data_IF_485237069218
#
_entry.id   IF_485237069218
#
_cell.length_a   1.000
_cell.length_b   1.000
_cell.length_c   1.000
_cell.angle_alpha   90.00
_cell.angle_beta   90.00
_cell.angle_gamma   90.00
#
_symmetry.space_group_name_H-M   'P 1'
#
loop_
_entity.id
_entity.type
_entity.pdbx_description
1 polymer ?
#
# COMPACT_ATOMS: atom_id res chain seq x y z
N UNK A 1 6.22 -12.14 27.57
CA UNK A 1 5.24 -12.01 26.76
C UNK A 1 4.14 -11.46 27.27
N UNK A 2 3.87 -10.97 28.74
CA UNK A 2 2.48 -10.21 29.54
C UNK A 2 2.23 -8.83 28.83
N UNK A 3 2.91 -8.18 28.20
CA UNK A 3 3.28 -6.84 28.20
C UNK A 3 1.95 -6.09 27.33
N UNK A 4 1.81 -6.77 26.43
CA UNK A 4 0.88 -6.54 25.25
C UNK A 4 -1.09 -6.34 25.83
N UNK A 5 -0.84 -7.09 26.87
CA UNK A 5 -3.09 -7.09 26.89
C UNK A 5 -3.27 -6.28 28.10
N UNK A 6 -2.32 -5.12 28.37
CA UNK A 6 -2.89 -4.09 29.64
C UNK A 6 -2.97 -2.84 28.84
N UNK A 7 -2.69 -2.92 27.33
CA UNK A 7 -2.49 -1.89 26.60
C UNK A 7 -4.02 -1.07 25.80
N UNK A 8 -5.01 -2.41 25.52
CA UNK A 8 -5.53 -2.66 24.76
C UNK A 8 -7.57 -2.24 25.59
N UNK A 9 -6.92 -2.50 26.77
CA UNK A 9 -7.97 -2.25 27.48
C UNK A 9 -8.27 -0.76 28.05
N UNK A 10 -7.48 0.16 28.25
CA UNK A 10 -7.46 1.34 28.37
C UNK A 10 -8.07 2.60 27.17
N UNK A 11 -7.96 1.72 26.02
CA UNK A 11 -8.57 2.69 24.83
C UNK A 11 -9.78 2.43 25.14
N UNK A 12 -10.86 1.20 25.28
CA UNK A 12 -12.15 0.80 25.52
C UNK A 12 -12.83 2.45 26.19
N UNK A 13 -12.66 3.35 26.77
CA UNK A 13 -13.52 3.66 28.04
C UNK A 13 -13.92 5.27 27.56
N UNK A 14 -13.42 5.66 26.43
CA UNK A 14 -13.46 6.50 25.60
C UNK A 14 -14.92 6.31 24.67
N UNK A 15 -15.36 5.20 24.44
CA UNK A 15 -16.34 5.17 23.58
C UNK A 15 -17.62 4.80 23.91
N UNK A 16 -18.78 5.02 23.89
CA UNK A 16 -20.01 4.37 24.63
C UNK A 16 -20.93 3.63 23.09
N UNK A 17 -20.66 3.52 22.84
CA UNK A 17 -21.22 2.40 21.52
C UNK A 17 -21.43 1.08 22.66
N UNK A 18 -22.72 0.78 22.44
CA UNK A 18 -23.13 -1.10 23.12
C UNK A 18 -23.10 -2.05 21.78
N UNK A 19 -22.05 -2.32 21.67
CA UNK A 19 -21.29 -3.39 20.68
C UNK A 19 -21.26 -4.55 21.04
N UNK A 20 -22.37 -5.63 20.81
CA UNK A 20 -22.21 -6.95 21.10
C UNK A 20 -20.86 -7.63 21.13
N UNK A 21 -20.63 -7.78 22.65
CA UNK A 21 -19.28 -9.09 22.65
C UNK A 21 -18.88 -9.99 21.91
N UNK A 22 -20.38 -10.24 21.07
CA UNK A 22 -20.29 -11.56 20.54
C UNK A 22 -19.60 -11.18 18.87
N UNK A 23 -19.98 -10.08 18.83
CA UNK A 23 -19.30 -9.79 17.29
C UNK A 23 -17.55 -9.41 17.37
N UNK A 24 -16.98 -9.47 18.82
CA UNK A 24 -15.96 -9.12 19.15
C UNK A 24 -15.30 -10.32 18.74
N UNK A 25 -16.05 -11.53 19.24
CA UNK A 25 -15.03 -13.01 19.29
C UNK A 25 -15.23 -13.67 18.09
N UNK A 26 -16.12 -13.16 16.88
CA UNK A 26 -16.21 -13.33 15.99
C UNK A 26 -15.66 -13.04 14.77
N UNK A 27 -14.49 -11.54 14.93
CA UNK A 27 -13.86 -11.21 14.70
C UNK A 27 -12.44 -11.73 14.81
N UNK A 28 -12.07 -12.52 16.06
CA UNK A 28 -10.66 -13.00 16.31
C UNK A 28 -10.56 -14.10 15.76
N UNK A 29 -11.61 -15.11 15.84
CA UNK A 29 -11.48 -16.01 15.21
C UNK A 29 -11.99 -16.40 13.68
N UNK A 30 -11.87 -15.28 12.87
CA UNK A 30 -11.81 -15.53 11.52
C UNK A 30 -10.36 -14.85 11.15
N UNK A 31 -9.59 -15.59 11.19
CA UNK A 31 -7.73 -16.16 10.59
C UNK A 31 -8.32 -16.24 9.33
N UNK A 32 -9.01 -15.39 8.41
CA UNK A 32 -8.96 -15.52 7.37
C UNK A 32 -7.22 -15.42 6.56
N UNK A 33 -6.89 -16.29 6.20
CA UNK A 33 -5.69 -17.39 5.83
C UNK A 33 -5.48 -15.87 4.14
N UNK A 34 -5.34 -14.87 4.26
CA UNK A 34 -4.60 -13.87 3.46
C UNK A 34 -3.62 -14.17 2.87
N UNK A 35 -4.18 -15.31 2.01
CA UNK A 35 -3.55 -15.74 0.52
C UNK A 35 -3.57 -15.07 -0.61
N UNK A 36 -2.71 -14.47 -1.10
CA UNK A 36 -2.93 -14.08 -2.66
C UNK A 36 -2.55 -14.97 -3.32
N UNK A 37 -3.77 -14.99 -4.30
CA UNK A 37 -3.87 -15.56 -5.66
C UNK A 37 -2.94 -15.26 -7.17
N UNK A 38 -3.04 -16.71 -7.46
CA UNK A 38 -1.86 -15.91 -8.53
C UNK A 38 -2.26 -16.89 -9.77
N UNK A 39 -2.10 -16.68 -10.68
CA UNK A 39 -2.26 -17.42 -12.40
C UNK A 39 -0.78 -17.56 -12.85
N UNK A 40 -0.74 -18.87 -13.53
CA UNK A 40 0.64 -19.00 -14.22
C UNK A 40 0.47 -18.40 -15.87
N UNK A 41 1.22 -17.50 -16.03
CA UNK A 41 1.49 -16.95 -18.04
C UNK A 41 2.49 -17.89 -18.32
N UNK A 42 2.48 -18.14 -19.42
CA UNK A 42 3.83 -18.71 -20.10
C UNK A 42 4.12 -17.40 -20.72
N UNK A 43 5.40 -17.42 -21.07
CA UNK A 43 6.45 -16.38 -21.70
C UNK A 43 7.77 -16.65 -22.30
N UNK A 44 7.96 -16.37 -22.98
CA UNK A 44 9.47 -16.99 -23.77
C UNK A 44 10.41 -16.82 -22.64
N UNK A 45 11.18 -17.58 -22.99
CA UNK A 45 12.53 -18.22 -22.36
C UNK A 45 13.47 -17.26 -23.21
N UNK A 46 14.52 -15.96 -22.00
CA UNK A 46 15.00 -15.53 -22.93
C UNK A 46 16.46 -15.15 -22.09
N UNK A 47 17.10 -16.72 -21.27
CA UNK A 47 18.13 -17.39 -21.48
C UNK A 47 19.30 -17.03 -22.68
N UNK A 48 20.29 -17.17 -22.40
CA UNK A 48 21.18 -17.46 -23.36
C UNK A 48 21.50 -18.81 -24.00
N UNK A 49 21.08 -19.09 -24.91
CA UNK A 49 20.64 -20.77 -25.07
C UNK A 49 19.51 -21.31 -25.38
N UNK A 50 18.65 -20.63 -25.45
CA UNK A 50 16.93 -20.69 -25.51
C UNK A 50 16.67 -21.08 -26.68
N UNK A 51 16.25 -21.82 -27.10
CA UNK A 51 15.43 -22.29 -28.38
C UNK A 51 14.13 -20.91 -28.96
N UNK A 52 13.82 -20.91 -29.93
CA UNK A 52 12.84 -20.09 -30.40
C UNK A 52 11.20 -20.36 -30.53
N UNK A 53 11.12 -21.60 -29.22
CA UNK A 53 9.82 -21.80 -29.33
C UNK A 53 9.75 -22.06 -27.90
N UNK A 54 11.03 -22.19 -26.75
CA UNK A 54 11.04 -22.20 -25.54
C UNK A 54 10.49 -21.23 -24.47
N UNK A 55 9.28 -21.97 -23.40
CA UNK A 55 8.34 -21.19 -22.85
C UNK A 55 8.68 -21.26 -21.15
N UNK A 56 8.43 -20.63 -20.33
CA UNK A 56 8.67 -20.79 -19.06
C UNK A 56 7.40 -20.41 -18.77
N UNK A 57 7.07 -20.76 -17.73
CA UNK A 57 5.91 -20.45 -17.01
C UNK A 57 6.31 -19.58 -15.83
N UNK A 58 5.23 -18.40 -15.31
CA UNK A 58 5.85 -16.95 -14.53
C UNK A 58 4.32 -16.89 -13.46
N UNK A 59 4.43 -17.07 -12.27
CA UNK A 59 3.10 -16.65 -11.31
C UNK A 59 2.90 -15.04 -11.86
N UNK A 60 2.04 -14.78 -12.00
CA UNK A 60 0.95 -13.55 -11.61
C UNK A 60 0.16 -13.17 -10.93
N UNK A 61 0.16 -12.21 -9.86
CA UNK A 61 -0.69 -11.89 -9.10
C UNK A 61 -2.13 -11.88 -10.00
N UNK A 62 -2.88 -12.93 -9.20
CA UNK A 62 -4.31 -12.03 -9.62
C UNK A 62 -5.02 -11.27 -8.45
N UNK A 63 -5.99 -9.83 -9.09
CA UNK A 63 -6.75 -8.88 -8.53
C UNK A 63 -8.05 -10.01 -8.14
N UNK A 64 -7.90 -10.05 -6.93
CA UNK A 64 -9.86 -10.58 -6.68
C UNK A 64 -10.65 -9.56 -6.40
N UNK A 65 -10.48 -8.22 -6.85
CA UNK A 65 -11.15 -6.69 -7.07
C UNK A 65 -11.09 -5.51 -6.49
N UNK A 66 -11.29 -4.77 -6.22
CA UNK A 66 -10.75 -3.32 -6.38
C UNK A 66 -11.58 -2.55 -4.55
N UNK A 67 -10.70 -1.98 -3.99
CA UNK A 67 -11.87 -1.38 -2.56
C UNK A 67 -11.69 -0.02 -3.49
N UNK A 68 -12.22 0.55 -3.23
CA UNK A 68 -12.95 2.22 -3.15
C UNK A 68 -12.52 2.83 -2.16
N UNK A 69 -12.47 3.95 -2.30
CA UNK A 69 -12.59 5.02 -1.16
C UNK A 69 -13.66 4.93 -0.24
N UNK A 70 -14.86 4.84 -0.49
CA UNK A 70 -15.80 4.45 0.03
C UNK A 70 -16.08 3.46 1.18
N UNK A 71 -15.45 2.55 0.26
CA UNK A 71 -15.53 1.17 1.39
C UNK A 71 -14.24 0.93 2.38
N UNK A 72 -13.45 2.15 1.84
CA UNK A 72 -12.78 2.10 3.27
C UNK A 72 -12.60 2.73 4.54
N UNK A 73 -13.41 4.17 3.42
CA UNK A 73 -13.90 4.97 4.81
C UNK A 73 -14.69 4.46 5.60
N UNK A 74 -16.06 3.42 5.02
CA UNK A 74 -16.82 3.02 5.77
C UNK A 74 -16.14 1.81 7.11
N UNK A 75 -15.11 0.89 6.49
CA UNK A 75 -14.74 0.00 7.23
C UNK A 75 -13.32 0.70 8.36
N UNK A 76 -12.81 1.97 8.14
CA UNK A 76 -12.34 2.72 9.01
C UNK A 76 -13.57 3.61 10.30
N UNK A 77 -14.21 3.71 9.66
CA UNK A 77 -15.45 4.80 10.70
C UNK A 77 -15.78 3.17 11.63
N UNK A 78 -16.23 1.86 10.96
CA UNK A 78 -16.72 0.88 12.01
C UNK A 78 -15.51 0.50 13.12
N UNK A 79 -14.03 0.61 13.12
CA UNK A 79 -13.01 0.39 13.65
C UNK A 79 -12.80 1.72 14.26
N UNK A 80 -13.30 2.71 14.62
CA UNK A 80 -13.06 4.38 14.81
C UNK A 80 -14.44 4.48 15.73
N UNK A 81 -14.19 5.82 16.30
CA UNK A 81 -15.65 6.73 16.94
C UNK A 81 -15.84 8.04 16.06
N UNK A 82 -15.09 7.91 14.85
CA UNK A 82 -14.82 8.67 13.39
C UNK A 82 -16.11 8.20 12.45
N UNK A 83 -17.07 9.46 12.14
CA UNK A 83 -17.79 8.83 11.07
C UNK A 83 -17.08 8.68 9.67
N UNK A 84 -18.02 7.82 8.99
CA UNK A 84 -17.36 7.57 7.48
C UNK A 84 -17.11 8.64 6.57
N UNK A 85 -17.83 9.64 6.70
CA UNK A 85 -17.53 11.18 6.49
C UNK A 85 -16.78 12.38 6.82
N UNK A 86 -16.18 12.31 8.19
CA UNK A 86 -15.20 12.67 8.37
C UNK A 86 -13.80 12.00 7.88
N UNK A 87 -13.86 10.57 7.81
CA UNK A 87 -12.76 9.97 7.37
C UNK A 87 -12.28 10.50 6.26
N UNK A 88 -13.71 10.44 5.53
CA UNK A 88 -13.30 10.88 3.96
C UNK A 88 -12.50 12.38 3.80
N UNK A 89 -13.11 12.95 4.29
CA UNK A 89 -12.50 14.76 4.32
C UNK A 89 -11.03 14.56 4.71
N UNK A 90 -10.63 13.85 5.85
CA UNK A 90 -9.31 13.41 6.24
C UNK A 90 -9.07 13.04 5.35
N UNK A 91 -9.14 12.34 4.48
CA UNK A 91 -7.78 11.74 3.41
C UNK A 91 -8.06 12.24 2.61
N UNK A 92 -9.27 13.35 1.59
CA UNK A 92 -9.34 14.25 0.59
C UNK A 92 -8.01 15.12 1.56
N UNK A 93 -7.88 15.60 1.91
CA UNK A 93 -7.17 16.98 2.42
C UNK A 93 -5.70 15.69 2.74
N UNK A 94 -5.66 15.15 3.38
CA UNK A 94 -4.12 14.23 3.18
C UNK A 94 -3.77 14.48 1.62
N UNK A 95 -4.37 13.46 0.64
CA UNK A 95 -4.12 13.77 -0.72
C UNK A 95 -3.58 14.83 -1.04
N UNK A 96 -4.30 16.09 -0.54
CA UNK A 96 -3.98 17.48 -0.85
C UNK A 96 -2.67 18.01 -0.33
N UNK A 97 -2.63 17.93 0.16
CA UNK A 97 -1.57 17.84 1.38
C UNK A 97 -0.16 17.11 0.82
N UNK A 98 -0.31 16.16 0.43
CA UNK A 98 0.56 15.51 -0.20
C UNK A 98 1.24 16.19 -1.25
N UNK A 99 0.30 16.26 -2.29
CA UNK A 99 0.11 16.74 -3.36
C UNK A 99 1.28 18.16 -3.48
N UNK A 100 0.76 19.07 -2.60
CA UNK A 100 1.60 20.19 -1.96
C UNK A 100 3.18 20.03 -1.73
N UNK A 101 3.42 18.91 -0.51
CA UNK A 101 4.86 18.92 -0.11
C UNK A 101 5.57 17.89 -1.24
N UNK A 102 4.99 17.50 -2.05
CA UNK A 102 5.81 16.70 -3.07
C UNK A 102 6.05 17.68 -4.63
N UNK A 103 5.22 18.61 -4.61
CA UNK A 103 5.28 19.63 -5.21
C UNK A 103 6.61 20.42 -4.99
N UNK A 104 6.83 20.55 -4.05
CA UNK A 104 7.93 21.57 -3.04
C UNK A 104 9.47 20.53 -3.43
N UNK A 105 9.51 19.24 -3.86
CA UNK A 105 10.37 18.17 -3.72
C UNK A 105 10.59 17.43 -2.47
N UNK A 106 9.71 18.01 -1.79
CA UNK A 106 9.44 17.13 -0.39
C UNK A 106 9.59 15.23 -0.23
N UNK A 107 10.06 14.29 0.51
CA UNK A 107 9.64 13.28 0.72
C UNK A 107 8.42 13.20 1.54
N UNK A 108 7.21 12.87 1.71
CA UNK A 108 5.96 12.77 2.47
C UNK A 108 6.16 10.95 3.09
N UNK A 109 6.45 11.36 4.02
CA UNK A 109 6.74 10.27 5.56
C UNK A 109 5.38 9.55 5.56
N UNK A 110 4.85 8.46 5.74
CA UNK A 110 3.73 8.17 6.37
C UNK A 110 3.81 7.61 7.85
N UNK A 111 4.45 7.60 8.34
CA UNK A 111 5.34 6.47 9.21
C UNK A 111 5.33 5.19 8.45
N UNK A 112 5.21 4.17 9.84
CA UNK A 112 5.42 2.58 9.20
C UNK A 112 4.50 2.31 7.78
N UNK A 113 3.59 3.29 7.58
CA UNK A 113 3.24 2.69 6.16
C UNK A 113 4.25 3.02 4.98
N UNK A 114 5.13 4.02 4.84
CA UNK A 114 5.83 4.27 3.83
C UNK A 114 5.86 5.59 3.35
N UNK A 115 7.08 6.20 2.53
CA UNK A 115 7.63 6.95 1.93
C UNK A 115 6.90 6.99 0.51
N UNK A 116 6.26 8.61 0.04
CA UNK A 116 6.15 8.66 -1.31
C UNK A 116 7.38 9.94 -2.17
N UNK A 117 7.60 10.35 -3.13
CA UNK A 117 8.37 11.02 -3.25
C UNK A 117 8.13 10.69 -5.02
N UNK A 118 8.60 12.33 -5.51
CA UNK A 118 8.51 11.97 -7.02
C UNK A 118 10.17 11.91 -7.57
N UNK A 119 10.48 11.30 -8.77
CA UNK A 119 11.63 10.98 -9.41
C UNK A 119 11.43 11.14 -11.04
N UNK A 120 12.28 11.66 -11.44
CA UNK A 120 12.20 11.59 -12.68
C UNK A 120 13.86 11.64 -13.43
N UNK A 121 13.49 11.05 -14.71
CA UNK A 121 14.89 10.68 -15.34
C UNK A 121 15.41 11.71 -16.52
N UNK A 122 16.46 11.98 -16.62
CA UNK A 122 16.83 13.13 -17.71
C UNK A 122 17.63 12.87 -19.08
N UNK A 123 17.74 13.53 -20.16
CA UNK A 123 18.79 12.84 -20.77
C UNK A 123 20.66 13.56 -20.49
N UNK A 124 20.97 12.80 -20.71
CA UNK A 124 22.55 13.26 -20.51
C UNK A 124 22.92 14.47 -21.63
N UNK A 125 24.09 15.61 -21.20
CA UNK A 125 25.00 15.97 -21.99
C UNK A 125 26.01 16.37 -21.23
N UNK A 126 26.93 15.86 -22.62
CA UNK A 126 28.46 16.60 -22.51
C UNK A 126 29.02 17.51 -21.48
N UNK A 127 28.18 18.92 -22.13
CA UNK A 127 28.55 20.35 -21.07
C UNK A 127 27.56 20.48 -20.50
N UNK A 128 27.65 20.76 -19.07
CA UNK A 128 26.70 21.51 -18.23
C UNK A 128 25.56 22.47 -19.01
N UNK A 129 26.20 23.35 -19.76
CA UNK A 129 26.00 24.61 -19.80
C UNK A 129 25.13 23.98 -20.85
N UNK A 130 25.19 22.66 -21.68
CA UNK A 130 24.00 22.66 -22.56
C UNK A 130 22.39 21.86 -21.91
N UNK A 131 22.26 21.63 -21.05
CA UNK A 131 21.25 21.13 -19.74
C UNK A 131 20.36 22.28 -19.66
N UNK A 132 19.16 21.67 -20.33
CA UNK A 132 18.01 22.89 -19.88
C UNK A 132 16.85 21.87 -19.46
N UNK A 133 16.28 22.28 -18.60
CA UNK A 133 15.16 21.33 -18.34
C UNK A 133 14.18 20.93 -19.11
N UNK A 134 14.06 21.38 -20.21
CA UNK A 134 13.19 20.51 -21.46
C UNK A 134 13.88 19.04 -21.32
N UNK A 135 15.11 18.68 -21.20
CA UNK A 135 15.80 17.43 -21.03
C UNK A 135 15.16 16.53 -19.83
N UNK A 136 14.44 16.51 -19.07
CA UNK A 136 13.88 16.41 -17.66
C UNK A 136 12.89 15.26 -18.26
N UNK A 137 12.35 14.05 -18.58
CA UNK A 137 11.39 13.32 -18.32
C UNK A 137 10.29 13.39 -17.68
N UNK A 138 9.68 12.97 -17.68
CA UNK A 138 8.03 13.04 -17.36
C UNK A 138 8.50 12.71 -15.57
N UNK A 139 8.08 13.51 -14.59
CA UNK A 139 8.04 12.68 -13.47
C UNK A 139 7.18 11.92 -13.26
N UNK A 140 7.58 10.91 -11.66
CA UNK A 140 6.86 9.62 -11.68
C UNK A 140 6.58 9.72 -9.95
N UNK A 141 5.50 9.77 -9.76
CA UNK A 141 5.47 9.33 -8.22
C UNK A 141 5.93 8.05 -8.00
N UNK A 142 7.09 7.89 -7.21
CA UNK A 142 7.56 6.83 -6.01
C UNK A 142 6.89 6.31 -5.13
N UNK A 143 6.77 5.22 -4.66
CA UNK A 143 6.09 4.76 -2.73
C UNK A 143 7.28 3.57 -2.75
N UNK A 144 7.59 3.85 -1.51
CA UNK A 144 8.83 3.01 -0.95
C UNK A 144 7.72 2.16 0.07
N UNK A 145 7.66 0.98 0.51
CA UNK A 145 6.76 0.25 1.52
C UNK A 145 7.64 0.95 3.01
N UNK A 146 7.00 1.10 3.79
CA UNK A 146 7.48 1.22 5.24
C UNK A 146 7.72 -0.05 5.96
N UNK A 147 8.10 -0.44 7.29
CA UNK A 147 7.91 -1.09 8.16
C UNK A 147 7.16 -2.64 8.24
N UNK A 148 6.23 -1.33 8.78
CA UNK A 148 5.03 -2.99 8.69
C UNK A 148 4.35 -3.41 7.07
N UNK A 149 4.50 -3.02 5.92
CA UNK A 149 3.66 -3.73 4.70
C UNK A 149 5.27 -4.67 4.70
N UNK A 150 6.32 -4.03 4.53
CA UNK A 150 7.79 -4.80 4.48
C UNK A 150 7.75 -6.29 5.32
N UNK A 151 6.52 -6.08 6.53
CA UNK A 151 6.64 -7.48 7.20
C UNK A 151 5.56 -8.29 6.67
N UNK A 152 4.37 -7.65 6.60
CA UNK A 152 3.24 -8.38 6.27
C UNK A 152 3.78 -9.00 4.74
N UNK A 153 4.60 -8.40 4.47
CA UNK A 153 4.74 -9.16 2.59
C UNK A 153 5.56 -10.52 2.86
N UNK A 154 6.13 -10.34 4.03
CA UNK A 154 7.23 -11.33 4.33
C UNK A 154 6.55 -13.19 4.48
N UNK A 155 5.08 -12.69 5.01
CA UNK A 155 4.24 -13.66 5.91
C UNK A 155 3.17 -14.14 4.74
N UNK A 156 2.94 -13.34 3.87
CA UNK A 156 2.08 -13.41 2.91
C UNK A 156 2.18 -15.32 2.30
N UNK A 157 0.77 -15.72 2.45
CA UNK A 157 0.92 -16.82 1.40
C UNK A 157 0.16 -16.47 0.24
N UNK A 158 0.81 -17.81 -0.92
CA UNK A 158 0.14 -18.09 -2.26
C UNK A 158 -0.74 -19.09 -2.53
N UNK A 159 -2.20 -18.72 -3.28
CA UNK A 159 -2.69 -19.81 -3.82
C UNK A 159 -3.00 -19.47 -5.01
N UNK A 160 -2.73 -20.89 -5.96
CA UNK A 160 -3.50 -21.10 -7.34
C UNK A 160 -5.06 -20.66 -7.63
#
# INVERSE_FOLDING_TARGET
>A
MHYFKHYIISIFHLCPRDHDTTIYYSLQNNQQTMATTYKLVQRRDMHKGATEGDKLYYAQAKSTGTSDMERLCSMIGERSCVSSADVKAVLDSLIYVMKLEMSDGKIVQLGEFGNFRITFGSEGTKVEKDFNATKIRRPKYTFSPGKALRSQAKVLRFEK
#
